data_IF_411941873121
#
_entry.id   IF_411941873121
#
_cell.length_a   1.000
_cell.length_b   1.000
_cell.length_c   1.000
_cell.angle_alpha   90.00
_cell.angle_beta   90.00
_cell.angle_gamma   90.00
#
_symmetry.space_group_name_H-M   'P 1'
#
loop_
_entity.id
_entity.type
_entity.pdbx_description
1 polymer ?
#
# COMPACT_ATOMS: atom_id res chain seq x y z
N UNK A 1 -7.82 -0.65 -19.14
CA UNK A 1 -6.94 0.42 -18.72
C UNK A 1 -5.21 -0.06 -19.59
N UNK A 2 -4.76 0.89 -20.04
CA UNK A 2 -3.93 0.47 -20.55
C UNK A 2 -2.55 0.09 -19.98
N UNK A 3 -1.65 -0.53 -19.50
CA UNK A 3 -0.88 -1.20 -18.32
C UNK A 3 0.26 -0.19 -17.89
N UNK A 4 1.09 0.78 -18.95
CA UNK A 4 1.60 2.05 -18.76
C UNK A 4 0.96 2.69 -18.01
N UNK A 5 -0.03 3.00 -17.61
CA UNK A 5 -0.60 4.08 -16.36
C UNK A 5 -0.38 3.69 -15.26
N UNK A 6 -0.81 2.39 -15.25
CA UNK A 6 -0.81 1.66 -13.38
C UNK A 6 0.80 2.02 -13.07
N UNK A 7 1.41 1.49 -14.30
CA UNK A 7 3.37 2.00 -13.85
C UNK A 7 3.60 3.12 -13.89
N UNK A 8 2.72 3.82 -13.85
CA UNK A 8 3.24 5.33 -13.75
C UNK A 8 2.57 6.19 -12.79
N UNK A 9 1.71 5.58 -11.97
CA UNK A 9 0.74 6.34 -10.72
C UNK A 9 2.04 5.19 -9.58
N UNK A 10 2.53 6.95 -8.97
CA UNK A 10 2.97 6.50 -7.17
C UNK A 10 2.35 5.81 -6.78
N UNK A 11 3.15 5.10 -5.89
CA UNK A 11 2.48 4.25 -4.97
C UNK A 11 1.75 5.08 -3.51
N UNK A 12 3.16 6.33 -3.05
CA UNK A 12 2.23 7.44 -2.48
C UNK A 12 0.73 7.66 -2.13
N UNK A 13 0.21 7.60 -3.37
CA UNK A 13 -0.90 8.25 -4.01
C UNK A 13 -1.95 7.00 -3.91
N UNK A 14 -2.04 5.82 -3.65
CA UNK A 14 -2.77 4.87 -3.87
C UNK A 14 -2.53 3.83 -2.34
N UNK A 15 -1.51 4.56 -1.28
CA UNK A 15 -1.60 3.82 -0.36
C UNK A 15 -2.76 4.15 0.64
N UNK A 16 -2.90 5.66 0.60
CA UNK A 16 -3.94 6.00 1.60
C UNK A 16 -5.49 5.86 0.92
N UNK A 17 -5.78 4.97 -0.02
CA UNK A 17 -6.70 4.19 -0.63
C UNK A 17 -6.81 3.11 -0.32
N UNK A 18 -5.79 2.42 0.18
CA UNK A 18 -5.73 0.70 0.80
C UNK A 18 -5.90 0.98 2.15
N UNK A 19 -5.69 1.98 2.56
CA UNK A 19 -6.31 2.08 4.18
C UNK A 19 -7.47 2.36 4.34
N UNK A 20 -8.33 3.55 3.79
CA UNK A 20 -9.67 3.69 3.92
C UNK A 20 -10.00 2.06 3.11
N UNK A 21 -9.72 1.04 2.37
CA UNK A 21 -10.44 0.17 1.86
C UNK A 21 -10.49 -0.70 3.11
N UNK A 22 -9.36 -1.11 3.93
CA UNK A 22 -9.19 -2.03 4.93
C UNK A 22 -9.93 -1.16 6.31
N UNK A 23 -9.93 -0.57 6.69
CA UNK A 23 -10.57 0.79 7.34
C UNK A 23 -12.50 0.22 7.22
N UNK A 24 -12.54 0.48 5.83
CA UNK A 24 -13.81 -0.27 5.30
C UNK A 24 -14.50 -1.47 5.59
N UNK A 25 -13.34 -2.45 5.51
CA UNK A 25 -13.88 -3.52 5.62
C UNK A 25 -13.59 -4.26 7.19
N UNK A 26 -13.23 -3.02 8.05
CA UNK A 26 -12.88 -3.27 10.02
C UNK A 26 -11.68 -4.21 9.96
N UNK A 27 -10.84 -3.47 9.23
CA UNK A 27 -9.48 -4.37 9.24
C UNK A 27 -8.50 -2.66 9.59
N UNK A 28 -7.67 -3.25 10.42
CA UNK A 28 -6.46 -2.20 10.52
C UNK A 28 -5.38 -2.00 9.69
N UNK A 29 -5.10 -0.31 9.55
CA UNK A 29 -3.75 0.17 8.75
C UNK A 29 -2.35 -1.21 9.13
N UNK A 30 -2.04 -1.27 9.99
CA UNK A 30 -1.20 -2.37 10.73
C UNK A 30 -1.31 -3.76 10.25
N UNK A 31 -2.20 -4.58 10.09
CA UNK A 31 -2.49 -5.76 9.33
C UNK A 31 -2.59 -5.26 7.71
N UNK A 32 -2.62 -4.12 7.03
CA UNK A 32 -2.28 -3.97 5.90
C UNK A 32 -0.99 -3.94 5.79
N UNK A 33 -0.10 -3.02 6.67
CA UNK A 33 1.44 -2.95 6.22
C UNK A 33 1.79 -4.21 6.42
N UNK A 34 1.35 -4.91 7.44
CA UNK A 34 2.40 -6.60 7.59
C UNK A 34 2.09 -7.52 6.33
N UNK A 35 0.42 -7.19 5.73
CA UNK A 35 0.96 -7.95 4.39
C UNK A 35 1.73 -7.33 3.25
N UNK A 36 1.80 -6.45 2.84
CA UNK A 36 2.73 -5.56 2.00
C UNK A 36 3.93 -6.02 3.10
N UNK A 37 4.30 -5.92 3.80
CA UNK A 37 6.07 -6.39 4.28
C UNK A 37 6.05 -8.07 3.97
N UNK A 38 4.75 -8.65 4.09
CA UNK A 38 5.36 -9.91 3.75
C UNK A 38 5.18 -10.22 2.01
N UNK A 39 4.57 -9.45 1.32
CA UNK A 39 4.52 -9.54 -0.41
C UNK A 39 5.71 -8.84 -0.42
N UNK A 40 5.95 -7.95 -0.43
CA UNK A 40 7.21 -6.96 -0.72
C UNK A 40 8.56 -7.19 -0.54
N UNK A 41 8.52 -7.84 1.00
CA UNK A 41 10.03 -7.91 2.03
C UNK A 41 10.37 -6.78 2.73
N UNK A 42 9.49 -5.51 2.21
CA UNK A 42 9.85 -4.26 2.75
C UNK A 42 10.11 -4.53 4.14
N UNK A 43 11.04 -3.55 4.93
CA UNK A 43 10.85 -3.47 6.59
C UNK A 43 9.63 -1.53 6.68
N UNK A 44 9.54 -1.86 7.65
CA UNK A 44 8.67 -0.45 7.68
C UNK A 44 9.11 0.60 8.04
N UNK A 45 10.52 1.09 7.84
CA UNK A 45 11.49 2.26 7.36
C UNK A 45 11.31 1.93 5.51
N UNK A 46 11.42 0.78 5.18
CA UNK A 46 11.08 0.76 3.58
C UNK A 46 10.18 1.34 2.62
N UNK A 47 8.96 0.72 3.66
CA UNK A 47 7.75 1.01 3.53
C UNK A 47 7.72 2.47 3.43
N UNK A 48 7.59 3.41 4.57
CA UNK A 48 7.73 4.21 4.75
C UNK A 48 8.96 4.91 3.87
N UNK A 49 9.67 4.84 3.12
CA UNK A 49 10.37 5.52 2.00
C UNK A 49 9.45 5.70 1.03
N UNK A 50 8.26 4.78 0.54
CA UNK A 50 7.78 4.41 -0.54
C UNK A 50 6.19 5.07 -0.51
N UNK A 51 5.87 5.75 0.63
CA UNK A 51 4.69 6.40 1.39
C UNK A 51 4.83 7.52 1.19
#
# INVERSE_FOLDING_TARGET
MRPEKVFAIKFSSVYPLYVKKVESKGRSKEELDRVIHWLTGYSEEGLRHQI
#
